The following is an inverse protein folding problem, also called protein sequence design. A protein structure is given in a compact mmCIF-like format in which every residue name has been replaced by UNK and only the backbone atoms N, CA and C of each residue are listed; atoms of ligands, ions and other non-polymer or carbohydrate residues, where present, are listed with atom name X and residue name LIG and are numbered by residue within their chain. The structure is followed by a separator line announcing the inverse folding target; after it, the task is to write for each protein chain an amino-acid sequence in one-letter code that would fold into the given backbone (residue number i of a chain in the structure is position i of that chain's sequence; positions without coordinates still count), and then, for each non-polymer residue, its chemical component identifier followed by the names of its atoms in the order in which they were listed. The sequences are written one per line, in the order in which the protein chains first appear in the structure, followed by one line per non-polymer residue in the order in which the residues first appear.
data_IF_956229723298
#
_entry.id   IF_956229723298
#
_cell.length_a   1.000
_cell.length_b   1.000
_cell.length_c   1.000
_cell.angle_alpha   90.00
_cell.angle_beta   90.00
_cell.angle_gamma   90.00
#
_symmetry.space_group_name_H-M   'P 1'
#
loop_
_entity.id
_entity.type
_entity.pdbx_description
1 polymer ?
#
# COMPACT_ATOMS: atom_id res chain seq x y z
N UNK A 1 -11.49 48.22 36.60
CA UNK A 1 -11.93 47.51 35.86
C UNK A 1 -11.96 47.08 34.74
N UNK A 2 -11.18 45.66 34.98
CA UNK A 2 -9.93 45.25 34.15
C UNK A 2 -11.02 44.53 33.19
N UNK A 3 -10.71 44.60 31.72
CA UNK A 3 -10.92 44.42 30.38
C UNK A 3 -9.59 43.24 30.04
N UNK A 4 -10.14 42.17 30.20
CA UNK A 4 -9.60 41.08 29.89
C UNK A 4 -9.49 40.71 28.50
N UNK A 5 -7.76 40.96 27.95
CA UNK A 5 -6.84 40.01 26.80
C UNK A 5 -6.62 38.80 27.17
N UNK A 6 -7.04 37.77 26.31
CA UNK A 6 -6.20 36.70 25.77
C UNK A 6 -6.51 34.86 26.12
N UNK A 7 -6.51 34.48 24.72
CA UNK A 7 -5.76 33.10 24.67
C UNK A 7 -6.55 32.17 25.68
N UNK A 8 -6.72 30.80 24.60
CA UNK A 8 -6.37 30.18 23.96
C UNK A 8 -6.67 28.65 23.85
N UNK A 9 -7.26 28.34 22.30
CA UNK A 9 -8.02 26.89 22.53
C UNK A 9 -6.73 26.03 22.81
N UNK A 10 -6.88 25.01 24.03
CA UNK A 10 -5.73 23.78 24.30
C UNK A 10 -6.52 22.44 23.96
N UNK A 11 -5.82 22.13 22.73
CA UNK A 11 -6.08 20.61 21.87
C UNK A 11 -5.25 20.74 21.05
N UNK A 12 -4.04 20.29 21.69
CA UNK A 12 -2.37 19.68 21.16
C UNK A 12 -1.39 19.28 22.08
N UNK A 13 -0.91 17.80 21.35
CA UNK A 13 -0.18 17.23 21.70
C UNK A 13 -0.45 16.23 23.06
N UNK A 14 -0.18 14.85 22.11
CA UNK A 14 -0.62 13.76 22.84
C UNK A 14 -0.31 12.71 21.98
N UNK A 15 1.33 12.89 21.61
CA UNK A 15 2.36 11.47 20.46
C UNK A 15 3.34 11.77 20.90
N UNK A 16 4.33 11.49 21.91
CA UNK A 16 5.23 11.04 21.77
C UNK A 16 6.15 10.68 22.78
N UNK A 17 5.14 11.34 24.41
CA UNK A 17 5.77 11.27 26.03
C UNK A 17 5.41 10.23 26.64
N UNK A 18 4.97 8.92 26.04
CA UNK A 18 3.81 7.68 26.58
C UNK A 18 5.33 6.46 26.02
N UNK A 19 5.74 6.43 25.05
CA UNK A 19 6.36 5.48 24.66
C UNK A 19 7.62 5.52 25.29
N UNK A 20 8.09 4.13 25.94
CA UNK A 20 9.32 3.87 26.73
C UNK A 20 10.14 4.05 25.93
N UNK A 21 11.39 4.60 26.41
CA UNK A 21 13.07 5.16 25.58
C UNK A 21 13.04 4.16 24.56
N UNK A 22 13.43 2.96 25.38
CA UNK A 22 14.14 1.33 24.78
C UNK A 22 13.20 1.56 23.42
N UNK A 23 12.09 1.41 23.96
CA UNK A 23 11.02 0.93 22.10
C UNK A 23 11.58 2.07 21.17
N UNK A 24 11.22 3.24 21.82
CA UNK A 24 11.72 4.46 20.98
C UNK A 24 12.96 4.11 19.53
N UNK A 25 14.26 3.89 20.74
CA UNK A 25 15.12 3.56 20.55
C UNK A 25 15.51 2.42 18.88
N UNK A 26 14.78 1.43 19.17
CA UNK A 26 14.46 0.42 18.47
C UNK A 26 13.79 1.12 17.30
N UNK A 27 12.70 1.63 17.70
CA UNK A 27 12.29 1.85 16.19
C UNK A 27 12.45 2.60 15.24
N UNK A 28 13.35 3.49 15.83
CA UNK A 28 14.31 4.86 15.06
C UNK A 28 15.42 4.04 14.57
N UNK A 29 15.83 3.32 15.53
CA UNK A 29 17.04 2.46 14.72
C UNK A 29 16.70 1.48 13.53
N UNK A 30 15.24 0.96 13.88
CA UNK A 30 14.94 0.11 12.30
C UNK A 30 14.34 1.03 11.39
N UNK A 31 13.79 2.03 11.28
CA UNK A 31 13.18 2.65 10.45
C UNK A 31 15.00 3.25 9.95
N UNK A 32 16.13 4.20 10.52
CA UNK A 32 17.51 4.00 10.06
C UNK A 32 17.59 3.13 9.21
N UNK A 33 17.68 1.89 9.42
CA UNK A 33 18.66 1.04 9.05
C UNK A 33 17.54 0.45 7.46
N UNK A 34 15.99 0.21 7.67
CA UNK A 34 15.07 0.51 6.32
C UNK A 34 15.81 1.72 5.31
N UNK A 35 15.99 2.83 5.78
CA UNK A 35 16.75 3.88 4.94
C UNK A 35 17.48 3.93 4.46
N UNK A 36 18.49 3.10 4.68
CA UNK A 36 19.75 3.08 4.53
C UNK A 36 19.95 1.72 3.35
N UNK A 37 19.33 1.17 3.62
CA UNK A 37 18.90 -0.24 2.72
C UNK A 37 17.81 -0.39 2.36
N UNK A 38 16.71 -0.04 1.77
CA UNK A 38 15.58 -0.04 1.50
C UNK A 38 15.12 -1.56 0.45
N UNK A 39 14.87 -2.30 0.96
CA UNK A 39 14.05 -3.56 0.20
C UNK A 39 13.27 -3.31 -0.72
N UNK A 40 13.97 -3.48 -1.77
CA UNK A 40 13.51 -3.37 -4.16
C UNK A 40 11.74 -3.40 -3.53
N UNK A 41 11.80 -2.32 -4.23
CA UNK A 41 10.08 -1.98 -4.03
C UNK A 41 9.22 -2.02 -2.57
N UNK A 42 9.84 -2.03 -1.92
CA UNK A 42 9.04 -1.60 -0.50
C UNK A 42 9.39 0.36 -0.19
N UNK A 43 8.32 0.58 0.02
CA UNK A 43 8.79 1.95 0.79
C UNK A 43 8.33 2.59 2.22
N UNK A 44 8.22 3.09 2.83
CA UNK A 44 7.54 3.47 4.33
C UNK A 44 7.79 5.30 4.11
N UNK A 45 6.71 5.54 5.29
CA UNK A 45 6.80 6.25 5.57
C UNK A 45 6.14 6.53 7.37
N UNK A 46 6.88 6.76 8.17
CA UNK A 46 6.04 7.11 9.60
C UNK A 46 5.28 8.24 9.65
N UNK A 47 4.43 7.96 10.20
CA UNK A 47 2.94 9.26 10.49
C UNK A 47 3.98 10.59 11.14
N UNK A 48 3.30 11.56 10.21
CA UNK A 48 3.90 12.94 10.77
C UNK A 48 3.71 13.37 12.26
N UNK A 49 2.46 12.45 13.46
CA UNK A 49 2.50 13.04 14.56
C UNK A 49 2.41 11.42 15.52
N UNK A 50 2.72 10.49 14.19
CA UNK A 50 3.21 9.07 15.86
C UNK A 50 3.87 8.20 14.95
N UNK A 51 5.58 8.10 15.49
CA UNK A 51 6.34 7.81 14.78
C UNK A 51 5.90 5.72 15.18
N UNK A 52 5.51 5.40 15.88
CA UNK A 52 4.84 4.07 16.18
C UNK A 52 4.01 3.75 15.15
N UNK A 53 3.55 4.63 14.28
CA UNK A 53 2.62 4.32 13.12
C UNK A 53 3.20 4.18 11.42
N UNK A 54 3.51 3.44 10.66
CA UNK A 54 4.01 3.72 9.59
C UNK A 54 3.38 3.04 8.41
N UNK A 55 3.13 3.97 7.72
CA UNK A 55 2.45 3.90 5.82
C UNK A 55 3.60 3.16 5.49
N UNK A 56 2.96 2.16 5.01
CA UNK A 56 4.57 0.66 4.22
C UNK A 56 3.64 0.92 2.73
N UNK A 57 4.37 1.06 1.45
CA UNK A 57 3.65 0.57 0.56
C UNK A 57 4.58 -0.44 -0.19
N UNK A 58 4.09 -1.93 -0.32
CA UNK A 58 4.77 -3.14 -0.81
C UNK A 58 4.30 -3.14 -2.53
N UNK A 59 5.25 -3.36 -3.51
CA UNK A 59 4.96 -3.39 -4.84
C UNK A 59 4.41 -4.56 -4.82
N UNK A 60 3.85 -4.95 -5.66
CA UNK A 60 3.28 -5.86 -6.32
C UNK A 60 4.68 -7.02 -6.94
N UNK A 61 4.67 -8.34 -6.70
CA UNK A 61 5.55 -9.24 -6.89
C UNK A 61 5.65 -9.44 -8.86
N UNK A 62 6.80 -9.04 -9.36
CA UNK A 62 6.92 -9.49 -11.04
C UNK A 62 6.60 -10.92 -11.53
N UNK A 63 6.13 -10.87 -12.18
CA UNK A 63 5.39 -12.42 -13.02
C UNK A 63 3.63 -12.96 -12.00
N UNK A 64 3.42 -12.27 -11.26
CA UNK A 64 2.21 -12.24 -10.70
C UNK A 64 1.02 -11.27 -10.87
N UNK A 65 -0.09 -11.31 -11.33
CA UNK A 65 -1.46 -10.70 -11.31
C UNK A 65 -1.94 -9.09 -10.32
N UNK A 66 -0.84 -9.78 -9.14
CA UNK A 66 0.17 -8.10 -8.34
C UNK A 66 0.78 -7.44 -9.09
N UNK A 67 1.61 -7.75 -10.37
CA UNK A 67 3.03 -6.68 -10.54
C UNK A 67 2.84 -5.54 -10.88
N UNK A 68 3.25 -4.82 -9.78
CA UNK A 68 3.38 -3.24 -9.97
C UNK A 68 2.04 -3.14 -9.30
N UNK A 69 1.32 -3.02 -8.65
CA UNK A 69 0.61 -2.62 -8.01
C UNK A 69 0.98 -2.12 -6.41
N UNK A 70 0.47 -1.08 -6.13
CA UNK A 70 0.70 -0.18 -4.77
C UNK A 70 -0.11 -0.80 -3.70
N UNK A 71 0.51 -1.49 -2.78
CA UNK A 71 -0.51 -2.36 -2.53
C UNK A 71 -0.16 -1.23 -0.58
N UNK A 72 -1.04 -0.65 -0.15
CA UNK A 72 -0.70 0.34 0.83
C UNK A 72 -1.18 -0.92 2.40
N UNK A 73 -0.41 -0.80 3.77
CA UNK A 73 -0.17 -1.52 4.64
C UNK A 73 0.35 -0.19 6.07
N UNK A 74 -0.59 -0.96 6.81
CA UNK A 74 -0.67 0.05 7.99
C UNK A 74 0.21 -0.59 9.23
N UNK A 75 1.56 -0.27 9.91
CA UNK A 75 1.96 -1.06 10.98
C UNK A 75 2.41 -0.11 12.12
N UNK A 76 1.61 -1.00 13.37
CA UNK A 76 1.69 -0.17 14.31
C UNK A 76 2.42 -0.87 15.51
N UNK A 77 3.49 -0.68 15.72
CA UNK A 77 4.20 -0.84 16.96
C UNK A 77 3.55 -0.42 17.96
N UNK A 78 3.19 -2.34 18.96
CA UNK A 78 2.10 -2.07 20.25
C UNK A 78 3.21 -1.59 21.35
N UNK A 79 2.53 -1.80 22.64
CA UNK A 79 3.38 -1.71 23.97
C UNK A 79 4.58 -2.60 24.13
N UNK A 80 4.46 -4.09 23.61
CA UNK A 80 5.14 -4.92 24.02
C UNK A 80 6.34 -5.59 22.60
N UNK A 81 5.98 -4.60 21.67
CA UNK A 81 7.17 -4.41 20.72
C UNK A 81 8.80 -4.14 21.99
N UNK A 82 9.49 -5.22 20.97
CA UNK A 82 9.81 -5.95 19.96
C UNK A 82 9.52 -7.48 20.23
N UNK A 83 9.36 -7.88 21.55
CA UNK A 83 8.68 -9.04 22.27
C UNK A 83 7.81 -9.73 21.67
N UNK A 84 7.07 -9.06 20.97
CA UNK A 84 5.50 -9.02 20.26
C UNK A 84 5.66 -8.19 18.72
N UNK A 85 4.99 -9.20 17.35
CA UNK A 85 5.06 -8.67 16.51
C UNK A 85 4.80 -6.86 16.42
N UNK A 86 4.35 -6.21 15.65
CA UNK A 86 3.68 -4.98 15.67
C UNK A 86 2.19 -5.49 14.54
N UNK A 87 1.35 -4.45 15.06
CA UNK A 87 0.30 -5.21 14.57
C UNK A 87 0.24 -4.41 13.16
N UNK A 88 -0.39 -5.43 11.74
CA UNK A 88 -0.24 -4.83 10.43
C UNK A 88 -1.70 -5.04 9.52
N UNK A 89 -1.89 -3.85 9.15
CA UNK A 89 -3.51 -3.97 8.52
C UNK A 89 -2.92 -3.58 7.03
N UNK A 90 -3.38 -4.18 5.85
CA UNK A 90 -3.69 -4.54 4.48
C UNK A 90 -4.70 -3.66 4.38
N UNK A 91 -4.51 -2.49 3.65
CA UNK A 91 -5.97 -1.33 3.21
C UNK A 91 -6.01 -1.29 2.15
N UNK A 92 -5.61 -1.54 0.98
CA UNK A 92 -6.01 -2.00 -0.33
C UNK A 92 -6.80 -2.69 -0.19
N UNK A 93 -8.12 -2.40 0.40
CA UNK A 93 -9.17 -3.38 0.26
C UNK A 93 -10.51 -2.89 -0.34
N UNK A 94 -10.61 -1.86 -1.10
CA UNK A 94 -11.65 -1.11 -1.57
C UNK A 94 -12.83 -1.46 -0.65
N UNK A 95 -12.70 -0.90 0.40
CA UNK A 95 -14.05 -0.86 1.45
C UNK A 95 -14.35 -3.00 1.53
N UNK A 96 -13.57 -3.84 1.69
CA UNK A 96 -13.46 -4.60 1.44
C UNK A 96 -14.25 -5.76 0.50
N UNK A 97 -14.09 -5.03 -0.95
CA UNK A 97 -15.31 -5.31 -2.23
C UNK A 97 -14.03 -6.76 -2.85
N UNK A 98 -12.94 -6.05 -2.73
CA UNK A 98 -11.50 -7.23 -3.32
C UNK A 98 -10.71 -7.78 -2.21
N UNK A 99 -10.68 -8.86 -2.73
CA UNK A 99 -9.67 -10.01 -1.87
C UNK A 99 -8.35 -10.55 -2.73
N UNK A 100 -7.38 -9.47 -2.40
CA UNK A 100 -6.09 -9.59 -3.76
C UNK A 100 -5.18 -10.97 -3.24
N UNK A 101 -5.65 -11.57 -2.11
CA UNK A 101 -4.46 -12.57 -1.67
C UNK A 101 -5.88 -13.72 -0.33
N UNK A 102 -5.65 -15.02 -0.88
CA UNK A 102 -6.28 -15.98 0.44
C UNK A 102 -5.73 -15.98 1.86
N UNK A 103 -4.28 -15.17 2.26
CA UNK A 103 -4.45 -15.07 2.94
C UNK A 103 -4.57 -13.54 4.00
N UNK A 104 -4.89 -12.67 3.22
CA UNK A 104 -5.61 -11.34 3.23
C UNK A 104 -7.59 -11.40 3.39
N UNK A 105 -8.35 -11.36 4.53
CA UNK A 105 -9.37 -11.17 4.39
C UNK A 105 -9.86 -9.80 4.16
N UNK A 106 -11.37 -9.71 3.96
CA UNK A 106 -11.57 -8.41 3.46
C UNK A 106 -12.08 -7.39 4.41
N UNK A 107 -11.30 -7.40 5.94
CA UNK A 107 -11.10 -6.17 6.88
C UNK A 107 -9.65 -5.77 6.82
N UNK A 108 -8.98 -6.24 5.67
CA UNK A 108 -7.49 -6.56 5.88
C UNK A 108 -6.75 -7.00 6.68
N UNK A 109 -6.99 -7.82 8.00
CA UNK A 109 -6.31 -8.73 8.18
C UNK A 109 -5.69 -9.48 7.36
N UNK A 110 -4.18 -10.39 8.04
CA UNK A 110 -3.12 -11.06 7.22
C UNK A 110 -3.09 -12.12 8.34
N UNK A 111 -2.90 -13.45 7.44
CA UNK A 111 -2.21 -14.67 7.95
C UNK A 111 -1.53 -14.63 7.55
N UNK A 112 -0.36 -14.44 8.99
CA UNK A 112 1.33 -15.09 8.43
C UNK A 112 2.05 -15.05 9.73
N UNK A 113 2.58 -16.25 10.08
CA UNK A 113 3.20 -16.53 11.28
C UNK A 113 4.35 -15.53 11.72
N UNK A 114 5.02 -14.73 10.89
CA UNK A 114 5.63 -13.61 11.38
C UNK A 114 4.75 -12.22 12.48
N UNK A 115 3.78 -12.64 12.10
CA UNK A 115 2.64 -11.40 12.61
C UNK A 115 1.91 -12.61 14.02
N UNK A 116 2.42 -14.16 14.28
CA UNK A 116 1.70 -15.07 15.00
C UNK A 116 0.39 -14.51 15.03
N UNK A 117 -0.55 -14.52 13.77
CA UNK A 117 -2.33 -14.93 13.51
C UNK A 117 -2.25 -15.98 12.44
N UNK A 118 -1.20 -16.24 11.89
CA UNK A 118 -0.95 -17.73 11.55
C UNK A 118 -0.07 -18.97 12.03
N UNK A 119 -0.03 -19.87 13.06
CA UNK A 119 1.41 -20.52 13.91
C UNK A 119 1.67 -19.13 14.18
N UNK A 120 2.95 -19.47 14.74
CA UNK A 120 3.81 -18.28 15.75
C UNK A 120 5.36 -18.59 15.42
N UNK A 121 6.53 -17.40 14.91
CA UNK A 121 7.31 -17.55 14.24
C UNK A 121 8.35 -16.00 14.61
N UNK A 122 7.17 -15.44 15.22
CA UNK A 122 8.43 -13.71 15.62
C UNK A 122 8.98 -14.04 16.50
N UNK A 123 10.43 -13.63 16.63
CA UNK A 123 10.90 -12.83 17.43
C UNK A 123 11.87 -11.48 17.37
N UNK A 124 12.13 -11.37 18.56
CA UNK A 124 12.73 -9.54 18.62
C UNK A 124 13.88 -9.40 17.55
N UNK A 125 14.72 -10.46 17.02
CA UNK A 125 15.54 -10.45 15.68
C UNK A 125 15.04 -10.09 14.74
N UNK A 126 13.67 -10.20 14.53
CA UNK A 126 13.04 -9.38 13.26
C UNK A 126 12.62 -7.91 13.29
N UNK A 127 13.19 -7.29 12.30
CA UNK A 127 13.16 -6.01 11.99
C UNK A 127 11.71 -5.55 10.65
N UNK A 128 11.20 -4.41 11.04
CA UNK A 128 10.43 -3.76 9.76
C UNK A 128 10.76 -4.63 8.25
N UNK A 129 11.83 -4.47 8.20
CA UNK A 129 12.31 -4.64 6.42
C UNK A 129 12.21 -6.08 6.09
N UNK A 130 12.70 -7.09 7.47
CA UNK A 130 12.47 -8.47 7.54
C UNK A 130 10.48 -8.77 7.39
N UNK A 131 9.60 -8.36 7.62
CA UNK A 131 8.42 -8.37 8.07
C UNK A 131 7.81 -7.73 6.84
N UNK A 132 8.57 -7.06 6.51
CA UNK A 132 7.84 -5.98 4.77
C UNK A 132 8.02 -6.98 3.68
N UNK A 133 9.10 -7.43 3.70
CA UNK A 133 10.16 -8.62 2.97
C UNK A 133 8.73 -9.84 2.70
N UNK A 134 8.35 -10.25 4.30
CA UNK A 134 7.75 -12.00 4.48
C UNK A 134 5.87 -11.24 4.03
N UNK A 135 5.92 -10.20 4.17
CA UNK A 135 4.38 -9.64 3.48
C UNK A 135 4.99 -9.50 1.95
N UNK A 136 5.59 -9.12 1.27
CA UNK A 136 6.09 -9.16 -0.24
C UNK A 136 5.85 -10.44 -0.67
N UNK A 137 6.49 -11.58 0.04
CA UNK A 137 6.69 -12.94 -0.38
C UNK A 137 5.02 -13.56 -0.33
N UNK A 138 4.67 -13.17 0.81
CA UNK A 138 2.96 -13.75 0.54
C UNK A 138 2.20 -13.54 -0.48
N UNK A 139 2.16 -11.48 -1.31
CA UNK A 139 1.88 -11.56 -2.29
C UNK A 139 2.11 -12.42 -3.25
N UNK A 140 3.70 -13.02 -3.41
CA UNK A 140 4.16 -13.70 -4.78
C UNK A 140 3.09 -15.13 -4.61
N UNK A 141 2.44 -15.83 -3.49
CA UNK A 141 1.77 -16.85 -4.07
C UNK A 141 0.34 -17.01 -4.26
N UNK A 142 -0.16 -16.16 -5.49
CA UNK A 142 -1.45 -16.11 -5.49
C UNK A 142 -2.29 -17.30 -5.95
N UNK A 143 -3.32 -17.70 -5.46
CA UNK A 143 -4.11 -18.98 -5.30
C UNK A 143 -4.10 -19.56 -7.06
N UNK A 144 -4.31 -20.24 -7.17
CA UNK A 144 -4.23 -20.81 -8.27
C UNK A 144 -5.63 -22.83 -8.33
N UNK A 145 -6.71 -22.73 -9.29
CA UNK A 145 -7.43 -23.56 -8.87
C UNK A 145 -6.93 -24.32 -9.77
N UNK A 146 -7.41 -25.84 -9.67
CA UNK A 146 -7.33 -27.10 -10.43
C UNK A 146 -7.03 -27.24 -11.45
N UNK A 147 -8.89 -26.40 -11.67
CA UNK A 147 -9.34 -26.19 -13.05
C UNK A 147 -8.69 -24.58 -13.84
N UNK A 148 -7.89 -24.59 -15.24
CA UNK A 148 -7.05 -23.85 -15.26
C UNK A 148 -7.76 -22.55 -16.19
N UNK A 149 -9.27 -23.07 -16.50
CA UNK A 149 -10.38 -21.41 -16.54
C UNK A 149 -10.43 -20.74 -15.01
N UNK A 150 -10.66 -21.71 -14.33
CA UNK A 150 -10.97 -21.06 -13.19
C UNK A 150 -9.56 -19.92 -12.70
N UNK A 151 -8.56 -20.66 -12.86
CA UNK A 151 -6.76 -19.91 -12.48
C UNK A 151 -7.20 -18.71 -13.52
N UNK A 152 -7.33 -18.73 -14.75
CA UNK A 152 -6.86 -17.87 -15.88
C UNK A 152 -7.96 -16.33 -15.58
N UNK A 153 -9.16 -17.46 -15.13
CA UNK A 153 -10.64 -15.83 -14.67
C UNK A 153 -10.19 -15.05 -13.36
N UNK A 154 -9.74 -16.05 -12.52
CA UNK A 154 -8.63 -15.15 -11.13
C UNK A 154 -7.85 -14.33 -11.73
N UNK A 155 -7.14 -14.80 -12.64
CA UNK A 155 -6.01 -14.28 -12.93
C UNK A 155 -6.04 -12.85 -13.96
N UNK A 156 -7.18 -13.00 -14.49
CA UNK A 156 -7.46 -11.54 -15.11
C UNK A 156 -8.39 -10.69 -14.18
N UNK A 157 -9.14 -11.18 -13.51
CA UNK A 157 -9.77 -10.45 -11.96
C UNK A 157 -8.92 -9.73 -11.19
N UNK A 158 -7.68 -10.14 -11.27
CA UNK A 158 -7.30 -9.54 -9.94
C UNK A 158 -5.88 -8.52 -10.82
N UNK A 159 -5.82 -8.67 -12.20
CA UNK A 159 -4.86 -7.68 -13.00
C UNK A 159 -6.03 -6.64 -13.14
N UNK A 160 -7.15 -6.77 -13.16
CA UNK A 160 -8.31 -6.04 -13.40
C UNK A 160 -8.02 -5.02 -12.00
N UNK A 161 -8.02 -5.56 -11.13
CA UNK A 161 -8.49 -5.11 -9.73
C UNK A 161 -7.31 -4.47 -9.37
N UNK A 162 -5.91 -4.97 -9.53
CA UNK A 162 -4.81 -4.14 -9.26
C UNK A 162 -4.36 -3.15 -9.85
N UNK A 163 -4.69 -2.89 -11.41
CA UNK A 163 -4.45 -1.39 -11.52
C UNK A 163 -5.54 -0.46 -11.60
N UNK A 164 -7.05 -1.22 -11.23
CA UNK A 164 -8.42 -0.37 -10.63
C UNK A 164 -7.58 0.09 -9.09
N UNK A 165 -7.61 -0.47 -8.22
CA UNK A 165 -7.60 -0.15 -6.85
C UNK A 165 -6.01 -0.12 -6.42
N UNK A 166 -5.29 -1.07 -6.83
CA UNK A 166 -3.78 -0.90 -6.51
C UNK A 166 -2.54 -0.38 -6.66
N UNK A 167 -3.23 0.42 -8.31
CA UNK A 167 -2.34 1.78 -8.91
C UNK A 167 -3.39 3.11 -9.32
N UNK A 168 -4.39 2.42 -9.74
CA UNK A 168 -4.94 4.11 -10.03
C UNK A 168 -5.88 4.84 -8.76
N UNK A 169 -6.27 3.90 -7.66
CA UNK A 169 -7.01 4.37 -6.59
C UNK A 169 -5.45 5.42 -5.74
N UNK A 170 -4.55 4.34 -5.69
CA UNK A 170 -3.10 4.67 -5.07
C UNK A 170 -2.33 5.82 -5.64
N UNK A 171 -2.41 6.22 -7.02
CA UNK A 171 -1.91 6.96 -7.46
C UNK A 171 -2.66 8.65 -7.96
N UNK A 172 -3.82 8.58 -7.59
CA UNK A 172 -5.00 9.41 -7.65
C UNK A 172 -4.83 9.57 -5.72
N UNK A 173 -4.48 9.15 -4.72
CA UNK A 173 -4.65 9.72 -3.33
C UNK A 173 -3.02 10.27 -3.46
N UNK A 174 -2.38 10.02 -4.05
CA UNK A 174 -0.74 10.45 -3.88
C UNK A 174 -0.61 11.70 -4.90
N UNK A 175 -1.62 11.87 -5.73
CA UNK A 175 -1.80 13.44 -6.96
C UNK A 175 -2.48 14.06 -5.50
N UNK A 176 -3.74 14.16 -4.49
CA UNK A 176 -4.19 14.73 -4.13
C UNK A 176 -3.20 15.36 -2.57
N UNK A 177 -3.49 16.69 -2.44
CA UNK A 177 -3.17 17.68 -1.15
C UNK A 177 -3.68 17.16 0.36
N UNK A 178 -5.09 16.56 0.18
CA UNK A 178 -5.22 16.05 1.68
C UNK A 178 -5.03 14.41 1.63
N UNK A 179 -4.24 13.69 1.18
CA UNK A 179 -4.11 12.55 1.11
C UNK A 179 -3.42 11.98 2.34
N UNK A 180 -3.72 11.41 3.13
CA UNK A 180 -2.80 10.76 4.67
C UNK A 180 -1.36 10.12 4.38
N UNK A 181 -0.95 9.55 2.83
CA UNK A 181 0.23 9.54 2.96
C UNK A 181 1.70 10.84 3.03
N UNK A 182 2.99 10.60 3.68
CA UNK A 182 3.53 11.15 3.93
C UNK A 182 4.01 11.52 2.37
N UNK A 183 4.45 13.23 2.20
CA UNK A 183 5.28 13.59 0.65
C UNK A 183 6.32 12.89 -0.06
N UNK A 184 6.79 12.08 0.99
CA UNK A 184 8.46 11.14 0.45
C UNK A 184 7.75 9.94 0.26
N UNK A 185 7.08 9.04 0.30
CA UNK A 185 5.70 8.14 0.22
C UNK A 185 5.21 8.47 -1.27
N UNK A 186 4.47 9.29 -1.63
CA UNK A 186 3.84 10.27 -2.15
C UNK A 186 4.70 9.96 -3.96
N UNK A 187 5.85 11.06 -3.25
CA UNK A 187 6.74 11.14 -4.77
C UNK A 187 7.31 9.31 -5.07
N UNK A 188 7.38 8.22 -4.13
CA UNK A 188 7.93 7.10 -4.41
C UNK A 188 6.93 6.59 -5.42
N UNK A 189 5.49 6.25 -4.91
CA UNK A 189 4.93 5.99 -5.92
C UNK A 189 4.78 6.80 -6.85
N UNK A 190 4.12 7.93 -7.19
CA UNK A 190 4.67 8.83 -8.80
C UNK A 190 5.22 8.65 -9.49
N UNK A 191 6.79 8.40 -8.70
CA UNK A 191 8.04 7.72 -9.73
C UNK A 191 7.80 6.60 -9.90
N UNK A 192 7.58 5.71 -9.43
CA UNK A 192 7.42 4.01 -9.75
C UNK A 192 6.20 3.94 -10.81
N UNK A 193 5.21 5.04 -10.60
CA UNK A 193 4.03 4.58 -11.63
C UNK A 193 4.40 4.95 -13.23
N UNK A 194 5.48 6.47 -13.25
CA UNK A 194 5.97 6.69 -14.42
C UNK A 194 6.79 5.56 -14.75
N UNK A 195 7.53 5.02 -13.90
CA UNK A 195 8.64 3.85 -14.44
C UNK A 195 8.20 2.26 -15.09
N UNK A 196 6.59 2.09 -14.03
CA UNK A 196 5.81 0.95 -14.97
C UNK A 196 4.90 1.55 -15.93
N UNK A 197 4.59 2.65 -15.97
CA UNK A 197 3.18 3.08 -16.86
C UNK A 197 3.06 2.25 -18.04
N UNK A 198 4.31 2.12 -19.19
CA UNK A 198 4.00 1.13 -20.02
C UNK A 198 3.57 -0.24 -19.95
N UNK A 199 4.19 -0.74 -18.70
CA UNK A 199 3.08 -2.17 -18.43
C UNK A 199 2.60 -2.26 -18.28
N UNK A 200 1.38 -1.19 -17.45
CA UNK A 200 -0.11 -1.02 -16.92
C UNK A 200 -0.78 -1.11 -18.28
N UNK A 201 -0.46 -0.35 -19.08
CA UNK A 201 -1.18 0.21 -20.64
C UNK A 201 -1.01 -1.13 -21.92
N UNK A 202 0.43 -2.05 -20.99
CA UNK A 202 0.05 -2.99 -22.07
C UNK A 202 -0.70 -4.36 -21.89
N UNK A 203 -0.86 -4.61 -19.96
CA UNK A 203 -1.84 -5.21 -19.72
C UNK A 203 -3.06 -5.08 -20.11
N UNK A 204 -3.47 -3.69 -19.94
CA UNK A 204 -4.99 -3.18 -20.25
C UNK A 204 -5.37 -3.07 -21.66
N UNK A 205 -4.71 -3.03 -22.70
CA UNK A 205 -4.80 -3.41 -23.92
C UNK A 205 -4.82 -4.53 -24.20
N UNK A 206 -4.07 -5.21 -23.95
CA UNK A 206 -4.50 -7.04 -24.19
C UNK A 206 -5.70 -7.30 -23.42
N UNK A 207 -6.34 -6.71 -22.59
CA UNK A 207 -7.62 -7.45 -22.12
C UNK A 207 -9.05 -6.58 -22.44
N UNK A 208 -8.85 -5.38 -23.79
CA UNK A 208 -9.86 -4.75 -23.83
C UNK A 208 -11.05 -5.71 -24.40
N UNK A 209 -10.78 -6.87 -25.10
CA UNK A 209 -11.86 -7.78 -25.42
C UNK A 209 -13.03 -8.23 -24.22
N UNK A 210 -12.19 -8.28 -22.99
CA UNK A 210 -12.96 -8.46 -21.60
C UNK A 210 -13.85 -7.22 -21.29
N UNK A 211 -13.71 -6.28 -22.27
CA UNK A 211 -14.37 -4.84 -21.38
C UNK A 211 -16.17 -5.22 -21.32
N UNK A 212 -16.85 -5.07 -20.52
CA UNK A 212 -18.21 -5.61 -20.43
C UNK A 212 -18.73 -6.63 -20.00
N UNK A 213 -17.79 -7.77 -20.12
CA UNK A 213 -17.67 -9.27 -19.50
C UNK A 213 -18.07 -9.40 -18.15
N UNK A 214 -18.75 -9.94 -17.31
CA UNK A 214 -18.84 -10.72 -15.60
C UNK A 214 -17.70 -10.73 -15.61
N UNK A 215 -17.33 -10.54 -14.49
CA UNK A 215 -15.87 -11.06 -13.41
C UNK A 215 -16.57 -12.52 -12.76
N UNK A 216 -16.25 -13.12 -13.57
CA UNK A 216 -17.11 -14.99 -12.52
C UNK A 216 -15.90 -15.48 -11.96
N UNK A 217 -15.75 -14.79 -10.28
CA UNK A 217 -14.99 -14.60 -9.57
C UNK A 217 -15.18 -16.33 -9.07
N UNK A 218 -14.17 -17.21 -9.04
CA UNK A 218 -14.54 -18.62 -8.82
C UNK A 218 -14.66 -18.96 -6.82
N UNK A 219 -14.29 -18.12 -6.22
CA UNK A 219 -14.65 -17.91 -5.17
C UNK A 219 -16.23 -17.25 -4.60
N UNK A 220 -16.76 -17.01 -5.68
CA UNK A 220 -18.11 -16.57 -5.70
C UNK A 220 -18.55 -14.73 -5.22
N UNK A 221 -17.41 -14.04 -5.19
CA UNK A 221 -17.20 -12.69 -5.08
C UNK A 221 -18.03 -11.85 -5.93
N UNK A 222 -19.15 -11.36 -5.80
CA UNK A 222 -19.66 -10.32 -6.91
C UNK A 222 -18.93 -8.81 -7.37
N UNK A 223 -17.81 -9.64 -8.12
CA UNK A 223 -17.08 -7.81 -8.54
C UNK A 223 -17.53 -6.81 -9.89
N UNK A 224 -18.55 -7.62 -10.75
CA UNK A 224 -19.28 -6.48 -11.63
C UNK A 224 -18.71 -7.16 -12.49
N UNK A 225 -18.56 -6.18 -13.91
CA UNK A 225 -17.76 -6.14 -15.23
C UNK A 225 -16.37 -6.01 -15.06
N UNK A 226 -15.77 -6.53 -16.26
CA UNK A 226 -14.44 -5.66 -16.62
C UNK A 226 -14.78 -4.06 -16.93
N UNK A 227 -13.97 -3.28 -17.25
CA UNK A 227 -13.56 -1.87 -17.29
C UNK A 227 -12.51 -1.18 -17.88
N UNK A 228 -11.89 -2.51 -18.76
CA UNK A 228 -10.80 -2.14 -19.05
C UNK A 228 -10.43 -1.07 -20.17
N UNK A 229 -11.15 -0.56 -20.87
CA UNK A 229 -11.75 0.61 -21.86
C UNK A 229 -11.51 2.25 -20.87
N UNK A 230 -12.06 1.92 -19.44
CA UNK A 230 -12.77 2.98 -18.84
C UNK A 230 -10.92 2.92 -17.62
N UNK A 231 -10.53 1.80 -17.52
CA UNK A 231 -8.86 1.96 -16.89
C UNK A 231 -8.00 2.63 -17.82
N UNK A 232 -8.00 2.46 -18.74
CA UNK A 232 -7.10 2.53 -20.52
C UNK A 232 -7.27 4.34 -19.63
N UNK A 233 -8.29 5.05 -20.17
CA UNK A 233 -8.52 6.34 -20.05
C UNK A 233 -7.76 6.93 -18.74
N UNK A 234 -8.43 5.88 -17.70
CA UNK A 234 -7.98 6.91 -16.17
C UNK A 234 -6.61 6.53 -15.55
N UNK A 235 -5.83 5.74 -16.58
CA UNK A 235 -4.47 5.28 -16.84
C UNK A 235 -3.85 6.32 -17.17
N UNK A 236 -4.11 7.02 -18.29
CA UNK A 236 -3.77 7.98 -19.66
C UNK A 236 -3.81 9.14 -19.02
N UNK A 237 -5.11 9.74 -18.39
CA UNK A 237 -5.06 10.71 -17.54
C UNK A 237 -4.36 11.06 -15.94
N UNK A 238 -4.22 10.20 -15.60
CA UNK A 238 -3.13 10.04 -14.34
C UNK A 238 -1.88 9.87 -14.46
N UNK A 239 -1.09 9.28 -15.81
CA UNK A 239 0.32 9.94 -16.71
C UNK A 239 0.01 11.22 -16.82
N UNK A 240 -0.75 11.96 -17.39
CA UNK A 240 -0.44 13.64 -17.52
C UNK A 240 -0.77 14.33 -16.37
N UNK A 241 -1.37 14.12 -15.55
CA UNK A 241 -1.31 14.87 -14.09
C UNK A 241 -0.28 14.24 -13.24
N UNK A 242 0.84 13.28 -13.17
CA UNK A 242 1.72 13.22 -12.99
C UNK A 242 2.82 13.40 -13.50
N UNK A 243 2.97 13.62 -14.19
CA UNK A 243 3.76 14.66 -15.44
C UNK A 243 3.73 16.17 -14.96
N UNK A 244 2.58 16.76 -14.98
CA UNK A 244 2.45 18.09 -14.68
C UNK A 244 2.91 18.44 -13.30
N UNK A 245 2.49 17.80 -12.41
CA UNK A 245 3.32 17.90 -11.04
C UNK A 245 4.48 17.21 -11.25
N UNK A 246 5.13 16.54 -11.22
CA UNK A 246 6.72 16.39 -11.41
C UNK A 246 7.15 17.60 -12.31
N UNK A 247 7.10 18.38 -13.60
CA UNK A 247 7.46 19.16 -14.29
C UNK A 247 7.00 20.56 -13.27
N UNK A 248 5.92 20.65 -12.64
CA UNK A 248 5.41 21.97 -11.81
C UNK A 248 6.42 22.07 -10.74
N UNK A 249 7.03 21.12 -9.75
CA UNK A 249 8.08 20.42 -8.90
C UNK A 249 9.09 20.60 -9.11
N UNK A 250 9.96 20.65 -10.50
CA UNK A 250 11.02 21.14 -11.21
C UNK A 250 11.52 22.59 -11.21
N UNK A 251 10.31 23.18 -11.74
CA UNK A 251 10.53 24.69 -12.16
C UNK A 251 10.86 25.50 -10.40
N UNK A 252 9.96 25.26 -9.16
CA UNK A 252 9.74 25.78 -8.32
C UNK A 252 11.49 25.29 -7.56
N UNK A 253 12.35 24.46 -7.60
CA UNK A 253 13.79 24.81 -7.31
C UNK A 253 14.82 25.04 -8.13
N UNK A 254 14.65 25.82 -9.39
CA UNK A 254 15.07 26.94 -9.82
C UNK A 254 15.03 28.27 -9.86
N UNK A 255 14.27 28.53 -9.12
CA UNK A 255 14.04 29.95 -8.10
C UNK A 255 14.38 29.94 -6.93
#
# INVERSE_FOLDING_TARGET
MDNQQGASKGVAAMAANDVPPARLLRINREIAEFNADPPPGIFIAPEEHDITKINAIVMGPKGTPLEGGFFHFSVQYIDRYPLEPPKVRFMTTDAGRVQFNEHIDKSGNICLSTLNTFGSTWSPAQSLSSLLLSIQSLLCDVHKFEDEAASECLESILQHETIRVAVCDTVEACLQDNSPFAQTLKDSVLKKFTDLYEMYEGVVISRLHLTGTQMNDPAGFNLGTYQFEKLLARLQELKQKVVEKNEAAATKVDT
#
